data_IF_353905755319
#
_entry.id   IF_353905755319
#
_cell.length_a   1.000
_cell.length_b   1.000
_cell.length_c   1.000
_cell.angle_alpha   90.00
_cell.angle_beta   90.00
_cell.angle_gamma   90.00
#
_symmetry.space_group_name_H-M   'P 1'
#
loop_
_entity.id
_entity.type
_entity.pdbx_description
1 polymer ?
#
# COMPACT_ATOMS: atom_id res chain seq x y z
N UNK A 1 -45.96 17.30 -4.09
CA UNK A 1 -44.75 16.78 -4.10
C UNK A 1 -43.42 16.92 -4.95
N UNK A 2 -42.46 17.11 -4.65
CA UNK A 2 -41.44 17.25 -6.18
C UNK A 2 -40.90 16.24 -6.77
N UNK A 3 -41.23 16.39 -7.64
CA UNK A 3 -40.70 15.34 -8.80
C UNK A 3 -38.79 15.26 -8.69
N UNK A 4 -38.34 13.88 -8.37
CA UNK A 4 -36.96 13.76 -8.40
C UNK A 4 -36.21 12.69 -9.16
N UNK A 5 -35.20 13.17 -10.14
CA UNK A 5 -34.00 11.68 -9.97
C UNK A 5 -33.40 11.71 -9.55
N UNK A 6 -32.90 10.37 -9.09
CA UNK A 6 -31.88 9.94 -8.44
C UNK A 6 -30.87 9.35 -9.49
N UNK A 7 -30.19 9.96 -9.58
CA UNK A 7 -28.46 8.98 -10.15
C UNK A 7 -27.23 8.93 -9.42
N UNK A 8 -26.89 7.93 -10.04
CA UNK A 8 -25.42 7.24 -9.40
C UNK A 8 -24.28 7.79 -10.26
N UNK A 9 -23.78 9.10 -9.75
CA UNK A 9 -22.46 9.42 -10.71
C UNK A 9 -21.25 8.12 -10.12
N UNK A 10 -20.80 7.69 -11.39
CA UNK A 10 -18.94 6.97 -11.37
C UNK A 10 -17.95 7.81 -11.49
N UNK A 11 -16.91 8.25 -10.57
CA UNK A 11 -16.10 8.97 -11.16
C UNK A 11 -14.49 7.82 -11.15
N UNK A 12 -13.99 8.19 -12.11
CA UNK A 12 -12.69 7.33 -12.52
C UNK A 12 -12.55 8.70 -12.45
N UNK A 13 -10.16 7.91 -12.21
CA UNK A 13 -9.25 8.78 -12.84
C UNK A 13 -8.42 7.43 -12.80
N UNK A 14 -7.12 7.93 -13.80
CA UNK A 14 -6.05 7.12 -14.33
C UNK A 14 -4.84 8.07 -13.80
N UNK A 15 -3.85 7.94 -13.05
CA UNK A 15 -2.71 8.45 -12.73
C UNK A 15 -1.36 7.42 -12.75
N UNK A 16 -0.51 8.21 -13.50
CA UNK A 16 0.67 7.41 -13.29
C UNK A 16 1.23 7.50 -12.11
N UNK A 17 1.83 6.63 -11.40
CA UNK A 17 2.66 6.43 -9.81
C UNK A 17 3.53 7.29 -9.84
N UNK A 18 3.65 7.93 -8.87
CA UNK A 18 5.03 8.98 -8.56
C UNK A 18 5.53 9.24 -7.49
N UNK A 19 5.46 7.83 -6.81
CA UNK A 19 5.80 7.77 -5.35
C UNK A 19 5.84 5.92 -5.05
N UNK A 20 6.85 5.94 -4.55
CA UNK A 20 7.85 4.26 -4.01
C UNK A 20 7.24 4.31 -2.85
N UNK A 21 7.02 3.37 -2.00
CA UNK A 21 7.10 2.58 -1.06
C UNK A 21 7.96 0.85 -0.72
N UNK A 22 8.46 1.20 -0.16
CA UNK A 22 8.92 -0.22 0.40
C UNK A 22 9.18 -0.72 1.46
N UNK A 23 8.17 -1.74 1.52
CA UNK A 23 7.53 -2.66 2.72
C UNK A 23 9.04 -3.49 3.23
N UNK A 24 9.38 -3.88 4.04
CA UNK A 24 10.37 -4.58 4.74
C UNK A 24 9.97 -5.19 6.69
N UNK A 25 10.24 -6.42 6.28
CA UNK A 25 9.36 -7.29 7.70
C UNK A 25 10.34 -7.94 7.88
N UNK A 26 10.94 -7.70 9.05
CA UNK A 26 11.92 -8.08 10.13
C UNK A 26 11.79 -9.38 11.31
N UNK A 27 12.18 -10.32 11.62
CA UNK A 27 11.40 -11.47 12.30
C UNK A 27 13.06 -11.40 13.22
N UNK A 28 12.76 -11.47 14.32
CA UNK A 28 13.77 -12.23 15.65
C UNK A 28 13.48 -13.14 16.40
N UNK A 29 13.68 -13.81 16.83
CA UNK A 29 13.14 -15.38 17.52
C UNK A 29 14.45 -15.47 18.52
N UNK A 30 13.90 -15.16 20.14
CA UNK A 30 14.88 -16.40 21.53
C UNK A 30 13.81 -16.29 22.22
N UNK A 31 14.74 -17.85 22.91
CA UNK A 31 14.02 -18.22 23.83
C UNK A 31 13.98 -17.31 25.12
N UNK A 32 14.70 -16.43 25.11
CA UNK A 32 14.66 -15.29 25.91
C UNK A 32 13.99 -14.05 25.34
N UNK A 33 13.06 -13.57 25.93
CA UNK A 33 12.65 -11.93 25.67
C UNK A 33 13.02 -11.35 25.49
N UNK A 34 14.25 -10.39 26.42
CA UNK A 34 15.44 -9.77 26.01
C UNK A 34 16.18 -10.16 24.78
N UNK A 35 16.52 -10.69 24.78
CA UNK A 35 18.02 -10.91 23.71
C UNK A 35 16.84 -11.15 22.52
N UNK A 36 15.39 -11.43 21.75
CA UNK A 36 14.48 -11.42 21.10
C UNK A 36 14.46 -10.01 20.36
N UNK A 37 14.28 -9.21 21.47
CA UNK A 37 14.50 -7.58 21.84
C UNK A 37 15.66 -7.18 21.01
N UNK A 38 16.43 -7.48 21.60
CA UNK A 38 17.58 -6.99 21.47
C UNK A 38 18.29 -7.32 20.25
N UNK A 39 18.19 -8.25 19.50
CA UNK A 39 18.77 -8.86 18.50
C UNK A 39 17.84 -8.18 17.50
N UNK A 40 16.38 -8.16 17.88
CA UNK A 40 15.09 -7.11 16.56
C UNK A 40 16.04 -5.65 16.73
N UNK A 41 16.24 -5.12 17.57
CA UNK A 41 17.10 -3.60 17.30
C UNK A 41 18.18 -3.43 16.73
N UNK A 42 18.89 -4.48 16.92
CA UNK A 42 19.96 -4.76 16.10
C UNK A 42 19.86 -4.63 14.53
N UNK A 43 18.60 -5.49 14.47
CA UNK A 43 17.97 -6.15 12.98
C UNK A 43 18.04 -4.40 11.99
N UNK A 44 17.43 -4.03 13.06
CA UNK A 44 16.91 -1.93 12.57
C UNK A 44 17.95 -1.30 12.53
N UNK A 45 18.97 -1.15 13.09
CA UNK A 45 20.21 -0.62 13.44
C UNK A 45 20.87 -0.86 12.11
N UNK A 46 21.08 -2.58 11.28
CA UNK A 46 21.87 -2.43 10.13
C UNK A 46 21.14 -2.14 9.35
N UNK A 47 19.53 -2.27 9.25
CA UNK A 47 18.47 -1.61 8.00
C UNK A 47 19.03 -0.68 7.77
N UNK A 48 18.37 0.38 9.19
CA UNK A 48 18.94 1.82 8.78
C UNK A 48 20.42 2.49 8.23
N UNK A 49 21.60 1.80 8.64
CA UNK A 49 22.83 2.23 8.53
C UNK A 49 22.98 1.90 6.61
N UNK A 50 22.57 0.21 6.22
CA UNK A 50 22.19 0.10 4.93
C UNK A 50 21.60 1.56 3.92
N UNK A 51 20.49 1.75 4.37
CA UNK A 51 19.61 3.23 3.43
C UNK A 51 20.87 3.79 3.70
N UNK A 52 21.11 4.59 5.06
CA UNK A 52 21.93 5.90 5.18
C UNK A 52 23.13 6.24 4.22
N UNK A 53 24.08 4.36 4.10
CA UNK A 53 24.99 4.47 3.00
C UNK A 53 24.31 4.78 1.46
N UNK A 54 23.08 4.81 1.22
CA UNK A 54 22.63 5.25 -0.11
C UNK A 54 22.27 5.94 -0.36
N UNK A 55 22.30 7.35 0.51
CA UNK A 55 21.91 8.78 0.53
C UNK A 55 20.55 8.67 1.49
N UNK A 56 19.60 7.91 2.13
CA UNK A 56 18.41 8.16 2.58
C UNK A 56 18.68 8.99 4.41
N UNK A 57 18.26 9.68 4.93
CA UNK A 57 18.07 10.51 6.22
C UNK A 57 17.74 9.64 7.23
N UNK A 58 18.72 10.12 8.18
CA UNK A 58 18.06 9.08 9.68
C UNK A 58 16.65 9.40 10.07
N UNK A 59 16.22 8.08 10.10
CA UNK A 59 14.89 8.40 10.40
C UNK A 59 13.88 8.12 9.44
N UNK A 60 14.64 8.13 8.02
CA UNK A 60 13.54 7.48 6.73
C UNK A 60 12.90 6.42 6.89
N UNK A 61 13.71 5.72 7.72
CA UNK A 61 12.44 4.10 7.96
C UNK A 61 11.62 4.42 9.24
N UNK A 62 10.28 3.86 8.58
CA UNK A 62 9.66 4.22 9.31
C UNK A 62 9.35 2.78 10.18
N UNK A 63 8.50 2.84 11.30
CA UNK A 63 7.75 1.36 11.59
C UNK A 63 6.44 1.31 11.39
N UNK A 64 5.80 0.58 10.86
CA UNK A 64 4.67 0.65 10.04
C UNK A 64 3.53 -0.65 11.45
N UNK A 65 4.32 -1.53 11.89
CA UNK A 65 3.99 -2.31 12.75
C UNK A 65 4.82 -3.10 14.01
N UNK A 66 4.69 -2.92 15.02
CA UNK A 66 5.31 -4.55 15.91
C UNK A 66 4.70 -4.72 16.66
N UNK A 67 5.07 -6.55 16.79
CA UNK A 67 4.39 -7.11 17.70
C UNK A 67 5.44 -8.06 18.16
N UNK A 68 5.07 -8.36 19.17
CA UNK A 68 6.10 -9.40 19.90
C UNK A 68 4.88 -11.08 20.37
N UNK A 69 5.13 -11.99 19.84
CA UNK A 69 4.80 -13.01 20.63
C UNK A 69 4.68 -14.18 21.25
N UNK A 70 4.59 -15.00 21.99
CA UNK A 70 5.00 -16.67 22.15
C UNK A 70 5.29 -17.40 20.60
N UNK A 71 5.73 -18.20 20.72
CA UNK A 71 5.82 -19.20 19.65
C UNK A 71 5.47 -20.81 20.51
N UNK A 72 4.96 -21.37 19.83
CA UNK A 72 4.80 -22.55 20.57
C UNK A 72 5.17 -24.11 19.38
N UNK A 73 6.56 -25.04 19.60
CA UNK A 73 6.17 -26.19 18.40
C UNK A 73 5.05 -27.24 19.00
N UNK A 74 5.02 -28.04 17.91
CA UNK A 74 3.77 -28.80 17.71
C UNK A 74 4.81 -30.53 18.14
N UNK A 75 4.70 -30.91 19.32
CA UNK A 75 5.86 -32.18 19.36
C UNK A 75 4.44 -33.35 19.26
N UNK A 76 4.96 -34.36 18.26
CA UNK A 76 4.26 -35.55 18.74
C UNK A 76 5.39 -36.40 19.95
N UNK A 77 4.20 -36.69 20.83
CA UNK A 77 5.06 -37.50 21.79
C UNK A 77 4.84 -39.22 21.25
N UNK A 78 5.66 -39.93 22.45
CA UNK A 78 5.73 -41.28 21.77
C UNK A 78 4.63 -42.38 21.54
N UNK A 79 3.10 -41.55 22.22
CA UNK A 79 1.89 -42.20 22.00
C UNK A 79 1.32 -41.61 21.27
N UNK A 80 1.46 -40.96 20.42
CA UNK A 80 1.33 -40.38 18.85
C UNK A 80 0.42 -39.33 19.07
N UNK A 81 0.53 -38.43 20.75
CA UNK A 81 -0.67 -37.41 20.66
C UNK A 81 0.31 -36.49 20.65
N UNK A 82 -0.02 -34.89 19.58
CA UNK A 82 0.46 -33.82 19.65
C UNK A 82 0.27 -32.98 21.16
N UNK A 83 1.55 -32.34 21.30
CA UNK A 83 1.61 -31.90 22.53
C UNK A 83 2.34 -30.41 21.99
N UNK A 84 1.93 -29.12 22.51
CA UNK A 84 2.37 -27.45 22.25
C UNK A 84 3.60 -27.30 22.97
N UNK A 85 4.60 -27.17 22.93
CA UNK A 85 6.27 -26.69 23.47
C UNK A 85 6.38 -25.60 23.26
N UNK A 86 6.29 -24.72 24.58
CA UNK A 86 6.90 -23.10 24.28
C UNK A 86 8.57 -23.12 23.31
N UNK A 87 8.72 -22.32 22.15
CA UNK A 87 10.00 -22.14 21.29
C UNK A 87 10.37 -20.90 20.92
N UNK A 88 9.91 -20.45 22.05
CA UNK A 88 10.72 -18.78 22.55
C UNK A 88 9.58 -17.41 22.40
N UNK A 89 10.15 -16.24 21.61
CA UNK A 89 9.41 -15.22 21.64
C UNK A 89 9.81 -14.91 20.16
N UNK A 90 8.65 -14.28 19.19
CA UNK A 90 9.15 -14.00 18.26
C UNK A 90 8.76 -12.39 18.48
N UNK A 91 10.06 -11.55 17.64
CA UNK A 91 9.65 -10.18 17.41
C UNK A 91 9.37 -9.91 16.17
N UNK A 92 8.32 -9.32 15.95
CA UNK A 92 7.92 -8.82 14.38
C UNK A 92 7.92 -7.40 13.90
N UNK A 93 9.22 -7.14 13.14
CA UNK A 93 8.86 -5.78 12.64
C UNK A 93 8.39 -5.36 11.24
N UNK A 94 7.52 -4.83 11.29
CA UNK A 94 7.12 -4.30 9.83
C UNK A 94 7.52 -2.94 9.41
N UNK A 95 7.93 -2.51 8.51
CA UNK A 95 9.00 -1.37 8.58
C UNK A 95 8.23 -0.66 6.98
N UNK A 96 8.90 0.40 6.75
CA UNK A 96 8.82 0.93 5.80
C UNK A 96 9.60 2.22 5.23
N UNK A 97 10.12 2.32 3.78
CA UNK A 97 10.76 3.63 3.31
C UNK A 97 10.40 3.92 1.87
N UNK A 98 9.70 5.54 1.96
CA UNK A 98 9.05 6.04 0.68
C UNK A 98 9.67 6.58 0.34
N UNK A 99 9.71 7.10 -1.19
CA UNK A 99 10.35 8.12 -2.08
C UNK A 99 9.87 8.51 -3.33
N UNK A 100 9.91 9.66 -4.34
CA UNK A 100 9.79 9.40 -5.11
C UNK A 100 10.05 9.12 -6.25
N UNK A 101 9.32 8.42 -7.14
CA UNK A 101 9.56 7.71 -8.25
C UNK A 101 10.82 7.83 -9.23
N UNK A 102 11.84 6.48 -8.90
CA UNK A 102 13.09 7.09 -9.18
C UNK A 102 14.00 5.65 -9.19
N UNK A 103 13.37 4.70 -10.20
CA UNK A 103 14.21 3.49 -10.46
C UNK A 103 15.59 3.12 -10.60
N UNK A 104 16.41 4.07 -10.25
CA UNK A 104 17.87 4.06 -9.77
C UNK A 104 18.33 3.97 -8.51
N UNK A 105 17.33 5.06 -7.90
CA UNK A 105 17.00 4.83 -6.50
C UNK A 105 16.71 3.62 -5.52
N UNK A 106 15.62 3.32 -6.67
CA UNK A 106 15.34 1.83 -6.29
C UNK A 106 16.15 0.83 -6.33
N UNK A 107 16.85 0.64 -7.30
CA UNK A 107 17.83 -0.38 -7.78
C UNK A 107 18.95 0.12 -6.60
N UNK A 108 19.63 0.99 -6.50
CA UNK A 108 20.36 1.41 -5.19
C UNK A 108 19.97 1.10 -3.44
N UNK A 109 18.25 1.22 -3.27
CA UNK A 109 17.99 1.10 -2.35
C UNK A 109 17.73 -0.36 -2.21
N UNK A 110 17.72 -1.16 -2.90
CA UNK A 110 17.59 -2.66 -2.97
C UNK A 110 18.38 -3.88 -2.94
N UNK A 111 19.82 -2.64 -3.29
CA UNK A 111 21.04 -3.41 -3.80
C UNK A 111 21.13 -3.05 -2.22
N UNK A 112 21.44 -2.37 -1.28
CA UNK A 112 21.83 -2.04 0.23
C UNK A 112 21.18 -2.67 0.96
N UNK A 113 19.82 -2.98 1.15
CA UNK A 113 19.43 -3.80 1.28
C UNK A 113 19.78 -5.56 1.38
N UNK A 114 19.64 -5.95 -0.13
CA UNK A 114 20.41 -7.06 -0.01
C UNK A 114 21.23 -7.84 0.84
N UNK A 115 22.43 -6.53 0.71
CA UNK A 115 23.85 -6.73 1.10
C UNK A 115 23.58 -6.60 2.76
N UNK A 116 22.10 -6.45 3.36
CA UNK A 116 21.92 -6.14 4.80
C UNK A 116 21.99 -7.30 5.38
N UNK A 117 22.48 -7.57 6.52
CA UNK A 117 23.10 -8.84 7.61
C UNK A 117 21.77 -8.79 8.19
N UNK A 118 20.56 -7.98 8.38
CA UNK A 118 19.16 -8.21 8.66
C UNK A 118 18.66 -9.34 7.92
N UNK A 119 18.70 -9.25 6.32
CA UNK A 119 18.02 -10.32 5.33
C UNK A 119 16.18 -10.11 5.63
N UNK A 120 15.72 -8.55 5.53
CA UNK A 120 14.74 -8.52 5.48
C UNK A 120 13.88 -9.30 4.45
N UNK A 121 12.66 -9.56 4.34
CA UNK A 121 11.34 -9.78 3.49
C UNK A 121 11.01 -8.75 3.13
N UNK A 122 10.81 -8.47 2.22
CA UNK A 122 10.51 -6.99 1.27
C UNK A 122 9.25 -7.29 -0.09
N UNK A 123 8.60 -6.25 0.06
CA UNK A 123 7.20 -5.94 -1.15
C UNK A 123 7.73 -4.54 -1.44
N UNK A 124 7.57 -4.16 -2.86
CA UNK A 124 7.62 -3.06 -3.74
C UNK A 124 6.31 -2.43 -3.67
N UNK A 125 5.39 -1.60 -3.89
CA UNK A 125 4.26 -1.08 -4.35
C UNK A 125 4.85 0.46 -4.83
N UNK A 126 4.08 0.89 -5.44
CA UNK A 126 4.04 2.09 -6.25
C UNK A 126 2.86 2.64 -6.55
N UNK A 127 2.98 4.03 -5.88
CA UNK A 127 1.32 5.33 -5.60
C UNK A 127 1.80 6.51 -5.90
N UNK A 128 0.87 7.07 -5.36
CA UNK A 128 1.33 8.53 -5.62
C UNK A 128 1.41 9.39 -4.15
N UNK A 129 2.05 10.17 -4.28
CA UNK A 129 2.76 11.23 -3.10
C UNK A 129 1.66 11.55 -2.22
N UNK A 130 0.24 11.99 -3.27
CA UNK A 130 -0.88 12.62 -2.62
C UNK A 130 -1.90 12.23 -2.71
N UNK A 131 -2.14 10.84 -2.21
CA UNK A 131 -3.88 10.29 -2.24
C UNK A 131 -4.69 11.63 -2.47
N UNK A 132 -5.09 12.56 -1.59
CA UNK A 132 -6.06 13.32 -1.92
C UNK A 132 -5.90 14.34 -2.64
N UNK A 133 -4.95 14.27 -3.48
CA UNK A 133 -5.07 15.21 -5.15
C UNK A 133 -6.29 14.45 -6.17
N UNK A 134 -5.55 12.85 -5.93
CA UNK A 134 -6.38 11.85 -6.39
C UNK A 134 -7.81 11.46 -6.19
N UNK A 135 -8.12 11.68 -5.11
CA UNK A 135 -9.63 11.41 -4.52
C UNK A 135 -10.22 13.05 -5.23
N UNK A 136 -10.39 14.18 -4.91
CA UNK A 136 -10.55 15.46 -5.36
C UNK A 136 -10.37 15.40 -6.86
N UNK A 137 -10.16 14.85 -7.55
CA UNK A 137 -10.60 14.42 -8.85
C UNK A 137 -11.28 13.49 -9.52
N UNK A 138 -11.32 12.85 -8.28
CA UNK A 138 -11.94 11.57 -8.71
C UNK A 138 -14.20 11.95 -8.13
N UNK A 139 -14.00 13.21 -7.15
CA UNK A 139 -15.03 13.46 -6.83
C UNK A 139 -15.79 14.32 -7.77
N UNK A 140 -14.67 14.99 -8.20
CA UNK A 140 -15.41 15.73 -9.14
C UNK A 140 -15.79 15.00 -10.87
N UNK A 141 -15.30 13.96 -11.20
CA UNK A 141 -15.59 13.66 -12.26
C UNK A 141 -16.67 12.10 -11.63
N UNK A 142 -17.02 12.45 -10.67
CA UNK A 142 -18.15 11.60 -9.94
C UNK A 142 -19.67 12.53 -10.46
N UNK A 143 -19.73 14.10 -9.78
CA UNK A 143 -20.18 14.81 -9.80
C UNK A 143 -20.38 14.90 -11.43
N UNK A 144 -19.76 15.24 -12.18
CA UNK A 144 -19.58 15.81 -13.60
C UNK A 144 -20.69 14.37 -14.40
N UNK A 145 -20.14 12.86 -13.88
CA UNK A 145 -20.62 11.69 -14.62
C UNK A 145 -22.05 12.16 -14.07
N UNK A 146 -22.42 12.29 -13.10
CA UNK A 146 -24.17 12.23 -12.48
C UNK A 146 -25.20 13.22 -12.82
N UNK A 147 -24.41 14.27 -12.84
CA UNK A 147 -25.20 15.08 -13.83
C UNK A 147 -24.98 14.88 -15.37
N UNK A 148 -24.24 14.46 -15.93
CA UNK A 148 -24.68 14.52 -17.61
C UNK A 148 -25.68 13.20 -17.80
N UNK A 149 -25.30 12.33 -16.48
CA UNK A 149 -26.65 11.27 -16.58
C UNK A 149 -27.91 11.49 -16.69
N UNK A 150 -28.09 12.60 -15.01
CA UNK A 150 -29.25 12.84 -15.07
C UNK A 150 -29.90 14.06 -16.25
N UNK A 151 -29.10 14.83 -17.11
CA UNK A 151 -29.50 15.67 -17.76
C UNK A 151 -30.00 14.76 -19.32
N UNK A 152 -29.50 13.50 -19.69
CA UNK A 152 -29.77 12.65 -20.59
C UNK A 152 -31.10 12.38 -20.32
N UNK A 153 -31.33 11.50 -18.85
CA UNK A 153 -32.44 11.29 -18.73
C UNK A 153 -33.80 11.75 -18.67
N UNK A 154 -33.53 13.07 -18.04
CA UNK A 154 -34.14 14.41 -18.52
C UNK A 154 -34.72 14.56 -19.79
N UNK A 155 -33.48 14.94 -20.75
CA UNK A 155 -33.95 15.05 -21.86
C UNK A 155 -34.89 14.04 -23.20
N UNK A 156 -34.26 12.84 -22.80
CA UNK A 156 -34.87 11.25 -23.29
C UNK A 156 -36.47 11.31 -22.40
N UNK A 157 -37.20 11.51 -21.08
CA UNK A 157 -38.26 11.96 -20.86
C UNK A 157 -38.88 13.02 -20.93
N UNK A 158 -38.26 13.91 -21.70
CA UNK A 158 -39.34 15.25 -22.37
C UNK A 158 -39.56 16.36 -21.23
N UNK A 159 -38.80 16.02 -20.10
CA UNK A 159 -38.63 16.82 -18.55
C UNK A 159 -37.23 17.65 -18.42
N UNK A 160 -37.40 18.73 -18.05
CA UNK A 160 -35.99 19.24 -17.37
C UNK A 160 -35.66 19.14 -15.80
N UNK A 161 -34.17 18.84 -16.12
CA UNK A 161 -33.72 18.90 -15.09
C UNK A 161 -33.61 20.27 -13.92
N UNK A 162 -34.13 19.86 -12.70
CA UNK A 162 -34.26 20.89 -11.58
C UNK A 162 -32.73 21.02 -10.63
N UNK A 163 -33.31 21.61 -9.83
CA UNK A 163 -32.34 22.01 -8.73
C UNK A 163 -31.44 20.55 -7.80
N UNK A 164 -30.04 20.64 -7.63
CA UNK A 164 -29.77 19.56 -6.64
C UNK A 164 -30.21 19.62 -5.37
N UNK A 165 -30.71 18.62 -4.81
CA UNK A 165 -31.38 18.46 -3.42
C UNK A 165 -30.39 18.08 -2.36
N UNK A 166 -29.64 16.51 -2.89
CA UNK A 166 -28.93 15.86 -2.13
C UNK A 166 -27.60 15.07 -2.93
N UNK A 167 -26.72 14.71 -1.79
CA UNK A 167 -25.82 14.01 -2.26
C UNK A 167 -25.02 12.96 -1.31
N UNK A 168 -26.02 11.66 -1.83
CA UNK A 168 -25.36 10.45 -0.57
C UNK A 168 -23.97 10.23 -1.23
N UNK A 169 -23.46 10.68 -0.39
CA UNK A 169 -21.34 9.81 -0.60
C UNK A 169 -21.10 9.39 1.07
N UNK A 170 -21.03 8.06 1.09
CA UNK A 170 -20.06 7.28 1.91
C UNK A 170 -18.71 6.12 1.49
N UNK A 171 -18.09 6.97 1.79
CA UNK A 171 -16.91 6.43 1.30
C UNK A 171 -15.54 6.16 2.77
N UNK A 172 -15.07 5.18 2.67
CA UNK A 172 -13.65 4.59 3.74
C UNK A 172 -12.90 5.20 2.44
N UNK A 173 -11.20 4.92 3.40
CA UNK A 173 -10.46 5.44 3.00
C UNK A 173 -9.95 4.50 1.54
N UNK A 174 -9.55 5.85 0.84
CA UNK A 174 -8.92 5.06 -0.83
C UNK A 174 -7.82 4.75 -0.98
N UNK A 175 -7.42 2.73 -0.88
CA UNK A 175 -6.42 2.61 -1.42
C UNK A 175 -5.75 2.98 -2.95
N UNK A 176 -5.13 3.94 -3.02
CA UNK A 176 -4.15 4.43 -4.36
C UNK A 176 -2.93 3.91 -4.53
N UNK A 177 -3.19 2.77 -4.99
CA UNK A 177 -2.13 1.38 -5.09
C UNK A 177 -2.01 1.12 -6.72
N UNK A 178 -0.79 1.40 -7.16
CA UNK A 178 -0.52 0.27 -8.65
C UNK A 178 -0.88 -0.83 -8.50
N UNK A 179 -1.30 -1.96 -9.11
CA UNK A 179 -2.14 -3.38 -9.55
C UNK A 179 -0.87 -3.99 -9.45
N UNK A 180 1.07 -3.24 -10.04
CA UNK A 180 1.73 -3.64 -10.09
C UNK A 180 2.43 -4.71 -9.11
N UNK A 181 2.56 -5.80 -8.87
CA UNK A 181 3.03 -6.12 -7.46
C UNK A 181 4.48 -6.63 -7.81
N UNK A 182 5.27 -6.02 -7.63
CA UNK A 182 6.90 -6.40 -7.49
C UNK A 182 7.43 -7.04 -6.28
N UNK A 183 7.35 -8.42 -6.00
CA UNK A 183 7.45 -9.21 -5.09
C UNK A 183 9.27 -10.17 -5.30
N UNK A 184 10.02 -9.66 -4.95
CA UNK A 184 11.30 -10.33 -4.43
C UNK A 184 11.30 -11.40 -3.88
N UNK A 185 11.55 -12.88 -4.03
CA UNK A 185 11.73 -13.85 -3.31
C UNK A 185 13.73 -13.46 -2.82
N UNK A 186 13.68 -13.79 -1.97
CA UNK A 186 15.28 -14.14 -1.37
C UNK A 186 16.63 -14.41 -2.29
N UNK A 187 16.41 -15.21 -3.02
CA UNK A 187 17.00 -15.48 -4.18
C UNK A 187 17.27 -14.58 -5.22
N UNK A 188 15.92 -13.49 -5.58
CA UNK A 188 16.61 -12.53 -6.15
C UNK A 188 17.37 -11.40 -6.27
N UNK A 189 17.13 -11.14 -4.92
CA UNK A 189 18.15 -9.75 -4.09
C UNK A 189 19.92 -9.96 -4.53
N UNK A 190 20.17 -11.24 -4.54
CA UNK A 190 21.51 -11.39 -4.47
C UNK A 190 22.12 -11.12 -6.15
N UNK A 191 21.17 -10.79 -7.09
CA UNK A 191 21.69 -10.41 -8.76
C UNK A 191 22.70 -8.98 -8.65
N UNK A 192 23.32 -9.05 -9.89
CA UNK A 192 24.36 -8.15 -9.59
C UNK A 192 23.50 -6.62 -10.09
N UNK A 193 24.25 -5.44 -9.13
CA UNK A 193 23.34 -4.33 -9.29
C UNK A 193 23.68 -3.66 -10.37
N UNK A 194 24.24 -3.95 -11.42
CA UNK A 194 24.44 -3.80 -13.13
C UNK A 194 22.73 -4.35 -13.89
N UNK A 195 22.39 -5.26 -13.37
CA UNK A 195 21.09 -6.17 -13.86
C UNK A 195 19.77 -5.65 -13.51
N UNK A 196 19.74 -5.28 -12.01
CA UNK A 196 18.55 -4.52 -11.82
C UNK A 196 18.56 -3.10 -12.11
N UNK A 197 19.59 -2.62 -12.26
CA UNK A 197 19.54 -0.59 -13.10
C UNK A 197 19.43 -1.00 -14.33
N UNK A 198 19.21 -1.92 -15.28
CA UNK A 198 19.05 -2.33 -16.35
C UNK A 198 17.44 -2.94 -16.57
N UNK A 199 17.30 -2.86 -15.36
CA UNK A 199 15.47 -3.25 -15.37
C UNK A 199 14.48 -2.31 -15.74
N UNK A 200 14.51 -1.65 -16.48
CA UNK A 200 13.47 -0.26 -16.75
C UNK A 200 12.05 -0.97 -16.54
N UNK A 201 11.76 -0.64 -15.15
CA UNK A 201 10.86 -0.94 -14.66
C UNK A 201 9.78 0.12 -14.45
N UNK A 202 8.58 0.05 -16.23
CA UNK A 202 7.25 1.29 -16.31
C UNK A 202 6.35 0.32 -15.12
N UNK A 203 5.79 0.45 -14.21
CA UNK A 203 4.53 0.26 -13.49
C UNK A 203 3.37 0.86 -14.36
N UNK A 204 1.76 -0.03 -14.04
CA UNK A 204 0.96 0.65 -14.53
C UNK A 204 0.30 1.61 -14.31
N UNK A 205 -0.26 3.03 -14.76
CA UNK A 205 -1.67 3.78 -14.22
C UNK A 205 -2.16 2.86 -12.79
N UNK A 206 -2.25 3.76 -11.91
CA UNK A 206 -3.33 4.12 -10.36
C UNK A 206 -4.75 3.79 -11.41
N UNK A 207 -5.47 3.11 -11.65
CA UNK A 207 -6.99 3.25 -12.04
C UNK A 207 -7.82 3.09 -10.57
N UNK A 208 -8.37 4.53 -10.60
CA UNK A 208 -9.06 4.37 -9.07
C UNK A 208 -10.78 5.38 -9.72
N UNK A 209 -11.66 4.13 -9.29
CA UNK A 209 -13.21 4.67 -9.20
C UNK A 209 -14.05 4.50 -7.84
N UNK A 210 -14.71 5.51 -7.78
CA UNK A 210 -15.59 5.37 -6.99
C UNK A 210 -16.90 6.14 -7.41
N UNK A 211 -18.14 5.99 -6.35
CA UNK A 211 -19.87 6.41 -6.84
C UNK A 211 -19.97 7.07 -5.76
N UNK A 212 -21.04 8.06 -6.49
CA UNK A 212 -21.55 8.82 -5.56
C UNK A 212 -23.40 8.91 -6.13
N UNK A 213 -24.04 9.15 -5.14
CA UNK A 213 -25.57 9.43 -5.83
C UNK A 213 -25.91 10.40 -5.36
N UNK A 214 -26.95 11.25 -6.32
CA UNK A 214 -27.26 12.47 -6.27
C UNK A 214 -28.43 12.49 -6.62
N UNK A 215 -29.42 13.23 -5.85
CA UNK A 215 -30.66 13.76 -6.02
C UNK A 215 -31.25 15.34 -6.70
N UNK A 216 -31.65 14.68 -7.87
CA UNK A 216 -32.20 16.06 -8.27
C UNK A 216 -33.79 16.30 -8.42
N UNK A 217 -34.11 17.35 -8.46
CA UNK A 217 -35.52 18.45 -8.63
C UNK A 217 -35.48 17.93 -10.40
N UNK A 218 -36.88 17.20 -10.50
CA UNK A 218 -37.40 17.52 -12.28
C UNK A 218 -38.47 18.32 -12.35
N UNK A 219 -38.41 18.83 -13.65
CA UNK A 219 -39.27 20.04 -13.82
C UNK A 219 -39.93 19.84 -15.08
#
# INVERSE_FOLDING_TARGET
MSRTITVKGVGRVSTPPDYIVISMSLEAQDTNYEKAMEQAALQIDYLNKALESVGFKKKSVKTVNFNVRTDYERVKDRNGNYKSVFNGYICNHRLKVEFDFDTRRLAQSLSAISKCLAKPELSIAFTVKDPSAVNKKLLKSATINAREKAEILCEASNVALGDLLAIDYNWGELNVVSRTEYMLDEKCLAMPMGAMADMDIEPDDIDVSDTATFVWEIR
#
